data_IF_179907796680
#
_entry.id   IF_179907796680
#
_cell.length_a   1.000
_cell.length_b   1.000
_cell.length_c   1.000
_cell.angle_alpha   90.00
_cell.angle_beta   90.00
_cell.angle_gamma   90.00
#
_symmetry.space_group_name_H-M   'P 1'
#
loop_
_entity.id
_entity.type
_entity.pdbx_description
1 polymer ?
#
# COMPACT_ATOMS: atom_id res chain seq x y z
N UNK A 1 -14.50 16.07 4.40
CA UNK A 1 -13.42 15.15 4.84
C UNK A 1 -12.50 15.30 3.99
N UNK A 2 -10.77 14.36 4.17
CA UNK A 2 -9.83 14.78 3.78
C UNK A 2 -9.90 14.07 1.89
N UNK A 3 -10.73 13.06 1.45
CA UNK A 3 -11.11 12.45 0.59
C UNK A 3 -12.04 12.69 0.16
N UNK A 4 -12.60 14.13 0.34
CA UNK A 4 -13.97 14.62 -0.57
C UNK A 4 -13.65 15.97 -0.84
N UNK A 5 -13.25 16.76 -0.03
CA UNK A 5 -13.20 17.73 -0.17
C UNK A 5 -12.30 18.05 -1.55
N UNK A 6 -12.53 19.70 -1.82
CA UNK A 6 -11.48 20.20 -2.67
C UNK A 6 -10.05 19.98 -2.71
N UNK A 7 -9.39 19.65 -3.11
CA UNK A 7 -7.65 20.00 -3.17
C UNK A 7 -7.15 21.30 -3.78
N UNK A 8 -6.66 21.90 -3.28
CA UNK A 8 -6.45 23.15 -4.33
C UNK A 8 -4.68 22.54 -5.03
N UNK A 9 -4.38 23.18 -5.76
CA UNK A 9 -3.82 22.69 -7.00
C UNK A 9 -2.38 22.01 -6.66
N UNK A 10 -1.65 22.90 -5.24
CA UNK A 10 -0.58 22.69 -4.51
C UNK A 10 -0.73 21.16 -3.41
N UNK A 11 -1.54 20.33 -3.40
CA UNK A 11 -1.99 19.50 -2.58
C UNK A 11 -2.18 18.17 -3.13
N UNK A 12 -1.62 16.94 -2.28
CA UNK A 12 -2.09 15.71 -2.64
C UNK A 12 -2.77 15.04 -1.41
N UNK A 13 -2.93 13.93 -1.88
CA UNK A 13 -3.67 13.25 -1.00
C UNK A 13 -3.03 11.89 -0.69
N UNK A 14 -2.44 10.89 -0.37
CA UNK A 14 -2.11 9.73 -0.11
C UNK A 14 -2.34 9.20 0.93
N UNK A 15 -2.33 7.34 0.66
CA UNK A 15 -3.08 6.69 1.42
C UNK A 15 -1.77 5.37 1.48
N UNK A 16 -0.91 5.33 3.00
CA UNK A 16 -0.19 5.00 2.64
C UNK A 16 -0.07 3.63 3.68
N UNK A 17 0.70 2.68 3.10
CA UNK A 17 0.70 1.31 4.35
C UNK A 17 1.75 0.11 3.35
N UNK A 18 1.95 -0.54 3.85
CA UNK A 18 2.98 -2.28 4.04
C UNK A 18 2.06 -3.46 3.75
N UNK A 19 2.24 -3.94 2.63
CA UNK A 19 2.36 -5.23 1.97
C UNK A 19 3.16 -5.92 2.82
N UNK A 20 3.06 -6.75 3.88
CA UNK A 20 3.80 -7.64 4.39
C UNK A 20 4.25 -9.02 3.82
N UNK A 21 5.26 -9.99 4.04
CA UNK A 21 5.97 -10.99 3.96
C UNK A 21 5.56 -11.48 2.41
N UNK A 22 5.85 -10.86 1.51
CA UNK A 22 5.78 -11.55 0.22
C UNK A 22 6.54 -12.43 0.07
N UNK A 23 6.30 -13.29 -0.59
CA UNK A 23 7.50 -14.49 -0.45
C UNK A 23 7.38 -14.84 -2.05
N UNK A 24 8.60 -15.01 -2.51
CA UNK A 24 8.88 -16.03 -3.84
C UNK A 24 9.10 -16.96 -3.33
N UNK A 25 7.87 -17.74 -3.42
CA UNK A 25 7.32 -19.38 -4.04
C UNK A 25 8.20 -20.26 -5.00
N UNK A 26 9.32 -20.48 -5.12
CA UNK A 26 9.55 -20.81 -6.60
C UNK A 26 9.11 -22.10 -6.39
N UNK A 27 8.45 -22.74 -7.65
CA UNK A 27 7.98 -24.11 -7.70
C UNK A 27 9.03 -25.08 -7.68
N UNK A 28 9.11 -26.39 -7.02
CA UNK A 28 10.27 -27.53 -7.80
C UNK A 28 9.75 -27.74 -9.28
N UNK A 29 8.62 -27.92 -9.50
CA UNK A 29 8.20 -28.55 -10.79
C UNK A 29 7.13 -27.08 -11.29
N UNK A 30 7.74 -27.16 -12.94
CA UNK A 30 6.78 -26.39 -13.53
C UNK A 30 5.21 -26.23 -14.03
N UNK A 31 4.75 -25.44 -13.83
CA UNK A 31 3.06 -25.30 -13.83
C UNK A 31 2.61 -26.07 -14.91
N UNK A 32 2.02 -27.16 -14.70
CA UNK A 32 1.79 -28.04 -16.03
C UNK A 32 0.10 -27.21 -16.57
N UNK A 33 0.30 -26.72 -17.87
CA UNK A 33 -1.16 -25.94 -18.35
C UNK A 33 -2.37 -27.37 -18.46
N UNK A 34 -3.50 -26.62 -18.49
CA UNK A 34 -4.61 -27.45 -18.38
C UNK A 34 -4.87 -28.08 -19.75
N UNK A 35 -5.38 -29.28 -20.11
CA UNK A 35 -5.80 -30.26 -20.94
C UNK A 35 -6.95 -30.72 -21.31
N UNK A 36 -7.68 -30.94 -22.39
CA UNK A 36 -8.99 -31.81 -21.98
C UNK A 36 -8.66 -32.94 -20.80
N UNK A 37 -10.08 -32.99 -19.99
CA UNK A 37 -9.93 -33.51 -18.86
C UNK A 37 -9.00 -33.86 -17.49
N UNK A 38 -8.28 -32.94 -17.81
CA UNK A 38 -6.88 -32.41 -16.79
C UNK A 38 -7.15 -30.80 -16.05
N UNK A 39 -7.09 -30.30 -15.53
CA UNK A 39 -7.09 -29.30 -14.83
C UNK A 39 -5.68 -28.42 -14.74
N UNK A 40 -5.80 -27.53 -14.58
CA UNK A 40 -4.13 -27.04 -14.29
C UNK A 40 -3.26 -27.90 -12.96
N UNK A 41 -1.92 -27.90 -12.82
CA UNK A 41 -1.54 -28.56 -12.01
C UNK A 41 -0.36 -27.66 -11.52
N UNK A 42 -0.57 -27.56 -10.01
CA UNK A 42 0.25 -26.90 -9.79
C UNK A 42 1.15 -27.28 -8.50
N UNK A 43 2.27 -27.04 -8.52
CA UNK A 43 3.25 -28.02 -7.78
C UNK A 43 2.97 -27.24 -6.28
N UNK A 44 3.34 -28.29 -5.56
CA UNK A 44 2.91 -27.87 -3.99
C UNK A 44 4.07 -27.83 -3.36
N UNK A 45 5.45 -28.32 -3.61
CA UNK A 45 6.73 -28.27 -3.27
C UNK A 45 6.97 -26.68 -3.22
N UNK A 46 8.14 -25.98 -2.59
CA UNK A 46 8.34 -24.54 -2.86
C UNK A 46 9.82 -24.42 -2.06
N UNK A 47 10.60 -23.68 -2.97
CA UNK A 47 11.76 -23.04 -2.24
C UNK A 47 11.82 -21.85 -1.19
N UNK A 48 12.09 -21.54 -0.59
CA UNK A 48 12.19 -20.59 0.65
C UNK A 48 13.02 -19.45 0.19
N UNK A 49 12.96 -18.54 -0.32
CA UNK A 49 14.31 -17.16 -0.31
C UNK A 49 13.96 -16.20 0.45
N UNK A 50 13.35 -16.29 1.48
CA UNK A 50 12.60 -15.23 2.33
C UNK A 50 11.72 -14.59 2.07
N UNK A 51 11.49 -13.34 2.63
CA UNK A 51 9.99 -12.29 2.04
C UNK A 51 10.46 -10.87 1.73
N UNK A 52 9.67 -10.00 0.73
CA UNK A 52 9.96 -9.16 0.94
C UNK A 52 8.65 -8.01 1.32
N UNK A 53 8.63 -6.44 1.63
CA UNK A 53 7.52 -6.02 2.14
C UNK A 53 8.01 -4.93 1.06
N UNK A 54 6.32 -4.67 0.49
CA UNK A 54 6.26 -3.17 -0.07
C UNK A 54 5.65 -2.52 0.40
N UNK A 55 6.22 -1.29 0.80
CA UNK A 55 5.46 -0.28 1.37
C UNK A 55 5.30 0.63 -0.54
N UNK A 56 3.95 1.18 -0.04
CA UNK A 56 3.39 1.62 -1.43
C UNK A 56 2.03 2.81 -0.81
N UNK A 57 2.35 4.12 -1.83
CA UNK A 57 1.47 5.27 -1.70
C UNK A 57 0.36 5.01 -2.46
N UNK A 58 -0.76 5.32 -2.19
CA UNK A 58 -2.19 4.65 -3.24
C UNK A 58 -2.65 6.88 -3.66
N UNK A 59 -2.54 7.60 -4.66
CA UNK A 59 -2.67 8.99 -5.10
C UNK A 59 -4.25 9.03 -4.72
N UNK A 60 -5.18 9.42 -3.84
CA UNK A 60 -6.69 9.00 -3.78
C UNK A 60 -7.38 10.02 -5.20
N UNK A 61 -6.82 11.11 -5.84
CA UNK A 61 -7.42 11.81 -6.44
C UNK A 61 -6.91 11.01 -8.23
N UNK A 62 -5.62 10.66 -8.33
CA UNK A 62 -4.99 10.51 -9.87
C UNK A 62 -5.44 8.86 -9.57
N UNK A 63 -5.03 7.99 -8.56
CA UNK A 63 -5.63 6.41 -8.28
C UNK A 63 -3.77 5.86 -9.06
N UNK A 64 -2.97 6.76 -9.37
CA UNK A 64 -1.73 6.30 -8.80
C UNK A 64 -1.10 5.93 -7.46
N UNK A 65 -0.25 4.94 -8.12
CA UNK A 65 0.50 4.32 -7.19
C UNK A 65 2.10 4.24 -7.07
N UNK A 66 2.87 4.61 -5.85
CA UNK A 66 3.82 4.86 -5.95
C UNK A 66 4.50 3.36 -4.71
N UNK A 67 5.54 2.80 -5.17
CA UNK A 67 6.32 1.60 -4.30
C UNK A 67 7.64 0.87 -4.61
N UNK A 68 7.89 0.54 -3.03
CA UNK A 68 9.27 0.21 -2.92
C UNK A 68 9.56 -0.56 -2.26
N UNK A 69 10.33 -1.87 -2.58
CA UNK A 69 9.97 -3.24 -1.78
C UNK A 69 11.13 -3.13 -1.02
N UNK A 70 11.20 -4.01 0.10
CA UNK A 70 12.36 -3.66 1.28
C UNK A 70 12.09 -5.23 1.80
N UNK A 71 13.49 -5.57 2.20
CA UNK A 71 13.79 -7.04 2.92
C UNK A 71 13.12 -6.72 4.57
N UNK A 72 13.19 -5.66 5.10
CA UNK A 72 13.03 -5.15 6.30
C UNK A 72 11.64 -3.96 6.39
N UNK A 73 10.46 -3.73 7.68
CA UNK A 73 9.61 -2.49 7.59
C UNK A 73 9.98 -1.76 8.64
N UNK A 74 11.32 -1.16 9.21
CA UNK A 74 11.52 -0.33 10.18
C UNK A 74 11.55 0.69 10.03
N UNK A 75 11.25 1.89 10.81
CA UNK A 75 11.40 3.20 10.91
C UNK A 75 12.47 3.45 9.68
N UNK A 76 13.56 3.22 9.70
CA UNK A 76 14.78 3.57 8.42
C UNK A 76 13.61 3.14 7.00
N UNK A 77 13.33 1.83 6.90
CA UNK A 77 12.80 1.95 5.75
C UNK A 77 11.66 2.24 5.13
N UNK A 78 11.07 3.01 6.36
CA UNK A 78 9.53 3.84 6.15
C UNK A 78 9.93 5.13 5.79
N UNK A 79 11.01 5.90 6.13
CA UNK A 79 11.80 7.10 6.07
C UNK A 79 12.45 7.26 4.37
N UNK A 80 13.21 6.29 4.01
CA UNK A 80 13.16 5.87 2.74
C UNK A 80 12.54 6.22 2.13
N UNK A 81 11.18 5.59 2.35
CA UNK A 81 9.83 5.31 1.43
C UNK A 81 9.28 6.97 0.87
N UNK A 82 9.34 7.51 2.31
CA UNK A 82 8.65 8.95 2.54
C UNK A 82 9.78 10.02 1.39
N UNK A 83 11.29 9.81 1.44
CA UNK A 83 11.94 10.27 0.82
C UNK A 83 12.01 9.93 -0.52
N UNK A 84 11.54 9.23 -1.06
CA UNK A 84 11.37 8.52 -2.41
C UNK A 84 9.83 9.24 -2.41
N UNK A 85 9.15 9.49 -1.90
CA UNK A 85 7.72 9.59 -2.22
C UNK A 85 8.43 11.72 -2.66
N UNK A 86 8.81 11.92 -1.51
CA UNK A 86 9.63 13.70 -1.86
C UNK A 86 10.19 13.80 -2.81
N UNK A 87 11.01 13.14 -3.52
CA UNK A 87 11.71 13.52 -4.63
C UNK A 87 10.86 12.75 -6.12
N UNK A 88 9.69 11.96 -5.71
CA UNK A 88 9.13 11.70 -7.29
C UNK A 88 7.74 12.36 -7.51
N UNK A 89 7.50 13.34 -6.47
CA UNK A 89 6.68 13.91 -6.36
C UNK A 89 6.30 15.67 -6.40
N UNK A 90 6.39 15.91 -7.85
CA UNK A 90 6.64 17.37 -8.29
C UNK A 90 6.79 18.25 -6.98
N UNK A 91 7.74 19.16 -7.10
CA UNK A 91 7.98 19.89 -6.22
C UNK A 91 7.10 21.12 -6.21
N UNK A 92 5.83 21.66 -7.12
CA UNK A 92 4.95 22.18 -7.28
C UNK A 92 3.46 21.59 -5.99
N UNK A 93 3.53 20.40 -5.50
CA UNK A 93 2.82 20.15 -4.72
C UNK A 93 3.67 19.79 -3.13
N UNK A 94 3.25 21.43 -2.72
CA UNK A 94 3.65 21.70 -1.48
C UNK A 94 3.12 21.00 -0.21
N UNK A 95 2.16 20.85 -0.16
CA UNK A 95 1.39 19.71 0.94
C UNK A 95 0.95 18.17 0.46
N UNK A 96 1.32 17.82 1.30
CA UNK A 96 1.65 16.22 1.08
C UNK A 96 0.70 15.14 2.09
N UNK A 97 -0.31 15.15 1.77
CA UNK A 97 -1.28 14.89 3.29
C UNK A 97 -0.83 13.16 2.84
N UNK A 98 -0.41 12.36 4.17
CA UNK A 98 -0.55 10.87 4.38
C UNK A 98 -1.36 10.36 5.55
N UNK A 99 -2.39 9.46 4.62
CA UNK A 99 -3.25 8.71 5.33
C UNK A 99 -2.52 7.53 5.97
N UNK A 100 -2.53 7.35 6.66
CA UNK A 100 -1.72 5.48 7.70
C UNK A 100 -2.34 5.41 8.46
N UNK A 101 -2.51 3.82 8.63
CA UNK A 101 -2.99 3.26 9.91
C UNK A 101 -2.43 3.90 10.98
N UNK A 102 -2.77 3.26 12.26
CA UNK A 102 -2.45 3.56 13.97
C UNK A 102 -1.01 2.58 13.86
N UNK A 103 -0.18 1.94 13.28
CA UNK A 103 0.74 1.12 13.33
C UNK A 103 2.46 1.71 14.09
N UNK A 104 2.82 1.10 14.86
CA UNK A 104 3.80 1.99 16.08
C UNK A 104 5.29 2.49 14.94
N UNK A 105 5.44 1.83 13.69
CA UNK A 105 6.45 2.49 12.95
C UNK A 105 6.41 3.75 12.82
N UNK A 106 5.04 3.92 12.14
CA UNK A 106 4.80 5.76 11.30
C UNK A 106 4.53 6.31 12.95
N UNK A 107 4.89 6.11 13.72
CA UNK A 107 4.66 7.73 15.27
C UNK A 107 6.26 7.15 16.07
N UNK A 108 7.17 6.27 15.11
CA UNK A 108 8.36 6.32 16.20
C UNK A 108 8.87 7.31 15.95
N UNK A 109 9.90 7.51 16.84
CA UNK A 109 11.00 8.79 17.29
C UNK A 109 11.63 9.69 15.96
N UNK A 110 12.28 8.01 14.95
CA UNK A 110 12.77 8.70 13.57
C UNK A 110 11.71 9.69 12.82
N UNK A 111 10.60 8.89 12.70
CA UNK A 111 10.12 9.41 12.28
C UNK A 111 9.58 10.60 12.47
N UNK A 112 9.36 10.86 13.72
CA UNK A 112 8.81 12.68 13.93
C UNK A 112 9.70 13.51 13.68
N UNK A 113 10.97 13.46 14.11
CA UNK A 113 12.11 14.18 13.99
C UNK A 113 12.42 14.10 12.45
N UNK A 114 11.98 13.15 11.79
CA UNK A 114 12.00 13.72 10.54
C UNK A 114 10.84 14.62 9.57
N UNK A 115 9.26 13.99 10.29
CA UNK A 115 8.39 15.10 9.40
C UNK A 115 8.37 16.62 10.48
N UNK A 116 9.03 16.81 11.56
CA UNK A 116 10.33 17.99 11.73
C UNK A 116 10.93 18.78 10.82
N UNK A 117 11.59 18.06 10.13
CA UNK A 117 12.37 18.89 9.25
C UNK A 117 11.74 18.59 7.87
N UNK A 118 10.77 17.97 7.84
CA UNK A 118 10.14 18.05 6.17
C UNK A 118 8.67 18.64 6.41
N UNK A 119 8.05 19.59 6.68
CA UNK A 119 7.44 20.84 6.78
C UNK A 119 6.10 20.12 5.54
N UNK A 120 6.49 19.94 4.19
CA UNK A 120 5.38 19.59 3.33
C UNK A 120 4.92 17.66 3.63
N UNK A 121 4.79 17.27 4.76
CA UNK A 121 4.72 15.82 5.08
C UNK A 121 3.54 16.47 6.22
N UNK A 122 2.51 15.83 5.60
CA UNK A 122 1.18 16.35 6.90
C UNK A 122 0.42 14.63 7.03
N UNK A 123 0.83 14.04 8.30
CA UNK A 123 0.54 12.80 8.39
C UNK A 123 -0.90 12.85 9.38
N UNK A 124 -2.21 12.40 8.76
CA UNK A 124 -3.25 11.68 9.41
C UNK A 124 -3.57 10.61 9.80
N UNK A 125 -3.87 9.72 10.67
CA UNK A 125 -4.26 8.56 11.08
C UNK A 125 -5.59 8.30 11.02
N UNK A 126 -6.11 7.04 10.39
CA UNK A 126 -7.40 6.92 10.32
C UNK A 126 -8.07 6.18 11.70
N UNK A 127 -8.93 6.33 12.25
CA UNK A 127 -9.82 6.23 13.34
C UNK A 127 -9.47 4.64 13.68
N UNK A 128 -9.22 4.57 14.90
CA UNK A 128 -9.21 3.02 15.27
C UNK A 128 -10.04 2.04 14.72
N UNK A 129 -9.63 0.53 14.30
CA UNK A 129 -10.68 -0.23 13.36
C UNK A 129 -10.94 -0.07 12.27
N UNK A 130 -10.34 0.90 11.65
CA UNK A 130 -11.03 1.48 10.44
C UNK A 130 -10.11 1.58 9.49
N UNK A 131 -8.76 0.89 9.42
CA UNK A 131 -7.78 0.66 8.54
C UNK A 131 -8.07 0.47 6.98
N UNK A 132 -9.41 -0.12 6.70
CA UNK A 132 -10.08 0.00 5.23
C UNK A 132 -10.23 1.08 4.75
N UNK A 133 -10.17 1.96 5.74
CA UNK A 133 -10.11 3.43 4.96
C UNK A 133 -8.70 3.76 3.99
N UNK A 134 -7.87 3.15 4.57
CA UNK A 134 -6.64 3.49 3.91
C UNK A 134 -6.70 2.69 2.35
N UNK A 135 -6.89 3.47 1.16
CA UNK A 135 -7.51 3.13 -0.10
C UNK A 135 -5.88 2.28 -0.83
N UNK A 136 -5.01 2.33 -0.39
CA UNK A 136 -3.56 1.52 -0.58
C UNK A 136 -4.04 -0.21 -0.25
N UNK A 137 -4.57 -0.35 0.87
CA UNK A 137 -5.15 -1.81 1.03
C UNK A 137 -6.42 -2.28 -0.08
N UNK A 138 -6.92 -1.81 -0.75
CA UNK A 138 -8.23 -1.97 -1.43
C UNK A 138 -7.01 -2.36 -2.78
N UNK A 139 -5.99 -1.59 -3.19
CA UNK A 139 -5.23 -1.58 -4.51
C UNK A 139 -4.08 -3.02 -4.01
N UNK A 140 -4.07 -3.31 -2.74
CA UNK A 140 -3.11 -4.47 -2.16
C UNK A 140 -4.31 -5.76 -2.32
N UNK A 141 -5.25 -5.57 -2.23
CA UNK A 141 -6.29 -6.89 -3.43
C UNK A 141 -6.57 -6.90 -4.46
N UNK A 142 -6.25 -5.74 -5.23
CA UNK A 142 -6.48 -6.09 -6.35
C UNK A 142 -4.89 -6.68 -7.09
N UNK A 143 -3.51 -6.33 -5.90
CA UNK A 143 -2.44 -6.46 -6.99
C UNK A 143 -2.47 -8.41 -6.64
N UNK A 144 -2.72 -8.74 -5.01
CA UNK A 144 -3.00 -10.33 -4.59
C UNK A 144 -3.70 -11.13 -5.28
N UNK A 145 -4.75 -10.17 -6.30
CA UNK A 145 -5.84 -11.44 -7.37
C UNK A 145 -4.58 -11.51 -8.41
N UNK A 146 -4.42 -10.28 -8.94
CA UNK A 146 -4.22 -10.46 -10.10
C UNK A 146 -2.51 -10.80 -10.59
N UNK A 147 -1.60 -10.28 -9.50
CA UNK A 147 -0.09 -10.97 -9.43
C UNK A 147 0.36 -12.17 -8.45
N UNK A 148 -0.33 -12.31 -7.54
CA UNK A 148 -0.49 -13.69 -6.45
C UNK A 148 -1.23 -14.43 -6.36
N UNK A 149 -1.82 -14.45 -7.18
CA UNK A 149 -2.65 -16.01 -7.06
C UNK A 149 -2.35 -16.64 -7.64
N UNK A 150 -1.51 -17.35 -8.54
CA UNK A 150 -0.42 -18.11 -8.86
C UNK A 150 0.81 -17.80 -8.97
N UNK A 151 1.40 -17.33 -7.74
CA UNK A 151 2.80 -17.02 -7.72
C UNK A 151 3.48 -17.86 -7.69
N UNK A 152 4.17 -17.80 -8.98
CA UNK A 152 5.49 -18.79 -9.35
C UNK A 152 6.75 -17.89 -9.96
N UNK A 153 7.67 -17.32 -8.91
CA UNK A 153 8.96 -16.38 -8.57
C UNK A 153 10.29 -16.48 -8.55
N UNK A 154 11.16 -17.05 -9.29
CA UNK A 154 12.73 -17.62 -8.94
C UNK A 154 12.94 -16.95 -7.46
N UNK A 155 13.27 -15.72 -7.48
CA UNK A 155 13.83 -14.95 -6.44
C UNK A 155 13.41 -13.80 -5.70
N UNK A 156 13.58 -13.40 -4.44
CA UNK A 156 13.38 -11.81 -3.96
C UNK A 156 13.41 -10.69 -5.39
N UNK A 157 14.26 -10.54 -6.28
CA UNK A 157 15.02 -9.63 -7.56
C UNK A 157 13.60 -9.86 -8.13
N UNK A 158 13.39 -11.07 -8.71
CA UNK A 158 11.93 -11.79 -9.92
C UNK A 158 11.10 -10.75 -9.23
N UNK A 159 10.28 -11.21 -8.05
CA UNK A 159 9.62 -10.78 -7.18
C UNK A 159 9.22 -9.54 -7.37
N UNK A 160 10.20 -8.63 -6.74
CA UNK A 160 10.81 -7.08 -6.58
C UNK A 160 10.58 -6.34 -7.99
N UNK A 161 10.51 -6.63 -9.20
CA UNK A 161 10.93 -6.68 -10.36
C UNK A 161 9.34 -6.43 -11.19
N UNK A 162 8.68 -7.94 -10.94
CA UNK A 162 7.07 -8.02 -11.25
C UNK A 162 6.42 -7.11 -10.50
N UNK A 163 6.80 -6.90 -9.24
CA UNK A 163 5.61 -5.93 -8.22
C UNK A 163 5.99 -4.46 -9.28
N UNK A 164 7.01 -3.76 -8.57
CA UNK A 164 7.52 -2.70 -9.51
C UNK A 164 6.37 -2.63 -10.86
N UNK A 165 6.86 -3.37 -11.55
CA UNK A 165 6.37 -3.93 -13.35
C UNK A 165 4.99 -3.54 -13.29
N UNK A 166 4.24 -3.55 -12.22
CA UNK A 166 3.05 -4.28 -12.06
C UNK A 166 2.48 -2.85 -11.69
N UNK A 167 2.83 -1.66 -10.86
CA UNK A 167 2.73 -0.59 -10.41
C UNK A 167 2.38 0.44 -11.48
N UNK A 168 3.49 -0.07 -12.44
CA UNK A 168 4.00 0.88 -13.61
C UNK A 168 3.26 0.65 -14.60
N UNK A 169 2.48 -0.62 -14.55
CA UNK A 169 1.41 -1.11 -15.66
C UNK A 169 0.01 -0.53 -15.08
N UNK A 170 -0.07 -0.51 -14.23
CA UNK A 170 -1.05 0.05 -13.41
C UNK A 170 -1.49 1.47 -13.43
N UNK A 171 -0.36 2.11 -13.47
CA UNK A 171 -0.24 3.76 -13.42
C UNK A 171 -0.26 4.04 -14.89
N UNK A 172 -0.49 3.29 -16.38
CA UNK A 172 -0.95 3.93 -17.55
C UNK A 172 -1.76 4.05 -17.71
N UNK A 173 -3.13 3.63 -16.79
CA UNK A 173 -4.31 3.49 -16.64
C UNK A 173 -5.13 4.00 -15.36
N UNK A 174 -4.30 4.69 -14.61
CA UNK A 174 -4.74 4.91 -13.26
C UNK A 174 -6.02 5.33 -12.94
N UNK A 175 -6.90 5.33 -11.93
CA UNK A 175 -8.16 5.62 -11.78
C UNK A 175 -8.40 5.82 -10.34
N UNK A 176 -8.71 6.57 -9.94
CA UNK A 176 -9.04 7.09 -8.23
C UNK A 176 -10.35 6.24 -8.15
N UNK A 177 -10.45 5.76 -6.86
CA UNK A 177 -11.43 4.78 -6.00
C UNK A 177 -12.75 5.84 -6.00
N UNK A 178 -13.69 5.25 -5.62
CA UNK A 178 -14.79 6.01 -5.49
C UNK A 178 -15.29 6.10 -4.59
N UNK A 179 -15.15 7.13 -3.95
CA UNK A 179 -15.24 7.42 -2.48
C UNK A 179 -16.37 8.60 -2.68
N UNK A 180 -17.07 8.68 -1.48
CA UNK A 180 -18.07 9.35 -1.49
C UNK A 180 -18.01 10.06 -0.17
N UNK A 181 -18.98 11.15 0.33
CA UNK A 181 -19.19 11.53 2.06
C UNK A 181 -20.08 10.64 2.97
N UNK A 182 -20.84 9.92 1.80
CA UNK A 182 -21.77 8.67 2.79
C UNK A 182 -20.81 7.61 2.94
N UNK A 183 -19.98 7.29 2.35
CA UNK A 183 -18.46 7.17 2.65
C UNK A 183 -17.83 6.63 4.46
N UNK A 184 -17.39 8.22 4.28
CA UNK A 184 -17.11 9.03 5.36
C UNK A 184 -17.56 9.08 6.92
N UNK A 185 -19.16 9.18 6.63
CA UNK A 185 -20.26 9.38 7.68
C UNK A 185 -20.32 7.91 7.84
N UNK A 186 -20.29 7.25 7.05
CA UNK A 186 -20.74 5.75 7.67
C UNK A 186 -19.33 5.15 8.21
N UNK A 187 -17.83 5.44 8.35
CA UNK A 187 -16.74 5.46 8.99
C UNK A 187 -16.69 6.18 10.23
N UNK A 188 -16.96 7.21 10.26
CA UNK A 188 -17.35 7.90 11.29
C UNK A 188 -18.46 7.29 12.64
N UNK A 189 -19.18 6.99 12.75
CA UNK A 189 -20.56 6.20 12.82
C UNK A 189 -20.06 4.97 13.75
N UNK A 190 -19.17 3.86 12.70
CA UNK A 190 -18.98 2.87 13.07
C UNK A 190 -17.79 2.91 14.18
N UNK A 191 -16.91 4.20 14.09
CA UNK A 191 -16.06 4.75 14.98
C UNK A 191 -16.11 5.16 16.07
N UNK A 192 -17.17 5.76 16.29
CA UNK A 192 -17.72 6.40 17.63
C UNK A 192 -18.66 5.28 18.27
N UNK A 193 -18.99 3.97 17.51
CA UNK A 193 -19.57 2.77 18.11
C UNK A 193 -18.41 2.07 18.99
N UNK A 194 -17.42 1.78 18.36
CA UNK A 194 -16.51 1.26 18.92
C UNK A 194 -15.43 1.48 19.90
N UNK A 195 -15.64 3.28 19.99
CA UNK A 195 -15.41 4.22 20.95
C UNK A 195 -16.08 3.77 22.09
N UNK A 196 -17.31 3.64 22.19
CA UNK A 196 -18.23 3.48 23.50
C UNK A 196 -18.14 2.23 23.71
N UNK A 197 -17.94 1.13 23.11
CA UNK A 197 -18.16 -0.32 23.67
C UNK A 197 -16.74 -0.81 24.26
N UNK A 198 -15.89 0.36 23.97
CA UNK A 198 -14.51 0.40 24.51
C UNK A 198 -14.14 0.99 25.85
N UNK A 199 -15.01 1.58 26.02
CA UNK A 199 -15.38 2.62 27.30
C UNK A 199 -16.05 2.12 28.21
N UNK A 200 -16.93 0.92 28.02
CA UNK A 200 -18.13 0.25 28.98
C UNK A 200 -16.82 -0.85 29.54
#
# INVERSE_FOLDING_TARGET
DLYTRPLEAHETVLCVDEKTSLQPRTRLAPTRPARPGLPVRLEHEYLRHGALNLLAAFDTRSGKVYGQCYERKRQVEFIQFLEYLDRTISSDITVIHVVLDNLRVHKGQEVQAWLEKHPRFKFHFTPVHCSWMNQVEQWFGILQRKRFSLSDFDAKSDLKEKVLRFIEQWNRYAKPFKWTRRSFDKVLAKAEREALESAA
#
